data_IF_113520293380
#
_entry.id   IF_113520293380
#
_cell.length_a   1.000
_cell.length_b   1.000
_cell.length_c   1.000
_cell.angle_alpha   90.00
_cell.angle_beta   90.00
_cell.angle_gamma   90.00
#
_symmetry.space_group_name_H-M   'P 1'
#
loop_
_entity.id
_entity.type
_entity.pdbx_description
1 polymer ?
#
# COMPACT_ATOMS: atom_id res chain seq x y z
N UNK A 1 41.18 73.71 67.47
CA UNK A 1 40.81 73.30 66.10
C UNK A 1 41.00 71.89 65.70
N UNK A 2 40.53 70.94 66.39
CA UNK A 2 40.71 69.80 66.37
C UNK A 2 39.79 68.78 66.40
N UNK A 3 37.96 68.51 66.70
CA UNK A 3 36.87 68.09 67.25
C UNK A 3 36.40 67.53 65.75
N UNK A 4 36.32 68.44 64.48
CA UNK A 4 35.77 68.10 63.35
C UNK A 4 36.68 66.87 62.45
N UNK A 5 37.76 67.24 62.78
CA UNK A 5 38.62 66.15 62.30
C UNK A 5 38.33 64.51 62.43
N UNK A 6 38.40 64.82 64.28
CA UNK A 6 38.46 63.03 65.03
C UNK A 6 36.84 63.06 64.54
N UNK A 7 36.00 63.61 64.71
CA UNK A 7 34.51 63.74 63.86
C UNK A 7 34.44 62.32 62.93
N UNK A 8 35.04 62.86 61.54
CA UNK A 8 34.96 62.62 60.25
C UNK A 8 35.94 61.32 60.17
N UNK A 9 36.94 60.95 60.70
CA UNK A 9 37.83 59.98 60.54
C UNK A 9 37.18 58.91 61.53
N UNK A 10 36.22 58.91 62.69
CA UNK A 10 35.61 58.03 63.28
C UNK A 10 34.72 57.51 62.23
N UNK A 11 33.65 58.81 61.81
CA UNK A 11 32.61 58.15 60.98
C UNK A 11 32.94 57.87 59.85
N UNK A 12 33.72 57.94 59.36
CA UNK A 12 34.75 56.98 58.01
C UNK A 12 34.90 55.43 58.25
N UNK A 13 35.87 55.20 59.80
CA UNK A 13 36.27 54.21 60.16
C UNK A 13 34.81 53.37 60.39
N UNK A 14 33.85 53.75 61.07
CA UNK A 14 32.55 53.10 61.08
C UNK A 14 31.66 53.29 59.61
N UNK A 15 31.84 53.81 58.61
CA UNK A 15 31.39 53.62 57.65
C UNK A 15 32.10 52.12 56.90
N UNK A 16 33.38 52.31 56.77
CA UNK A 16 34.45 51.43 56.29
C UNK A 16 34.50 49.77 57.05
N UNK A 17 33.64 50.03 58.39
CA UNK A 17 34.04 48.56 59.27
C UNK A 17 32.62 47.89 58.67
N UNK A 18 31.27 48.80 58.50
CA UNK A 18 30.47 48.45 57.94
C UNK A 18 30.45 47.98 56.92
N UNK A 19 30.86 48.57 55.84
CA UNK A 19 31.07 48.19 54.48
C UNK A 19 31.63 46.87 54.17
N UNK A 20 33.03 46.41 54.90
CA UNK A 20 33.83 45.65 54.98
C UNK A 20 32.66 44.04 55.39
N UNK A 21 32.01 44.69 56.58
CA UNK A 21 31.10 43.10 57.39
C UNK A 21 30.18 43.08 56.87
N UNK A 22 28.97 44.16 55.62
CA UNK A 22 27.91 43.42 55.24
C UNK A 22 28.32 43.83 53.77
N UNK A 23 29.18 44.46 52.90
CA UNK A 23 29.57 44.47 51.19
C UNK A 23 29.69 43.29 50.93
N UNK A 24 30.11 41.94 51.52
CA UNK A 24 30.43 40.61 50.88
C UNK A 24 29.36 39.91 51.30
N UNK A 25 28.17 40.80 51.98
CA UNK A 25 26.75 39.46 52.17
C UNK A 25 26.17 40.49 51.50
N UNK A 26 25.65 41.30 51.09
CA UNK A 26 24.92 42.27 49.57
C UNK A 26 25.63 41.66 48.36
N UNK A 27 27.00 41.62 48.17
CA UNK A 27 27.12 40.86 47.18
C UNK A 27 27.38 40.19 46.66
N UNK A 28 27.26 38.81 47.60
CA UNK A 28 26.84 37.23 47.67
C UNK A 28 25.64 37.11 47.16
N UNK A 29 24.20 37.81 47.85
CA UNK A 29 22.78 37.47 47.53
C UNK A 29 22.74 38.12 46.09
N UNK A 30 22.91 39.21 45.65
CA UNK A 30 23.24 40.21 44.42
C UNK A 30 23.41 39.17 43.25
N UNK A 31 24.70 38.44 43.52
CA UNK A 31 25.19 37.21 42.51
C UNK A 31 24.03 36.14 42.73
N UNK A 32 23.74 35.90 43.77
CA UNK A 32 23.11 34.22 44.25
C UNK A 32 21.91 34.68 43.10
N UNK A 33 21.11 36.00 43.43
CA UNK A 33 19.75 36.10 43.18
C UNK A 33 19.85 36.38 41.54
N UNK A 34 20.98 36.69 40.96
CA UNK A 34 21.05 37.15 38.82
C UNK A 34 21.79 35.83 38.37
N UNK A 35 22.21 34.98 39.91
CA UNK A 35 23.01 33.68 38.61
C UNK A 35 21.25 32.31 38.74
N UNK A 36 20.91 32.71 39.87
CA UNK A 36 19.05 31.91 40.07
C UNK A 36 18.01 32.25 38.82
N UNK A 37 18.48 33.60 38.72
CA UNK A 37 17.74 33.91 37.56
C UNK A 37 17.73 34.17 36.28
N UNK A 38 19.23 33.84 35.92
CA UNK A 38 19.74 33.18 34.39
C UNK A 38 19.50 32.25 34.73
N UNK A 39 19.51 31.09 35.26
CA UNK A 39 18.79 29.54 35.81
C UNK A 39 17.83 29.26 35.21
N UNK A 40 17.06 29.93 35.86
CA UNK A 40 15.44 29.86 35.83
C UNK A 40 15.08 30.31 34.24
N UNK A 41 16.11 31.26 33.49
CA UNK A 41 15.44 31.75 32.48
C UNK A 41 15.79 30.88 31.39
N UNK A 42 16.95 30.19 31.52
CA UNK A 42 17.50 29.12 31.04
C UNK A 42 16.30 27.45 31.19
N UNK A 43 16.11 27.61 32.20
CA UNK A 43 15.65 26.27 32.48
C UNK A 43 14.15 26.46 31.77
N UNK A 44 13.45 27.91 31.76
CA UNK A 44 12.14 28.19 30.70
C UNK A 44 12.28 27.91 29.72
N UNK A 45 13.32 28.69 29.12
CA UNK A 45 14.06 28.14 27.93
C UNK A 45 13.58 26.77 27.20
N UNK A 46 14.43 26.08 27.68
CA UNK A 46 14.90 24.88 27.29
C UNK A 46 13.40 24.03 27.45
N UNK A 47 13.03 24.17 28.73
CA UNK A 47 11.46 23.83 28.85
C UNK A 47 10.44 23.63 27.53
N UNK A 48 10.48 25.55 27.10
CA UNK A 48 9.69 25.50 26.43
C UNK A 48 9.91 25.26 25.07
N UNK A 49 11.76 25.17 24.69
CA UNK A 49 11.97 24.60 23.41
C UNK A 49 11.67 22.71 23.43
N UNK A 50 11.76 22.12 24.28
CA UNK A 50 11.31 20.96 24.80
C UNK A 50 9.80 20.76 24.50
N UNK A 51 8.43 21.61 24.85
CA UNK A 51 7.43 21.07 24.60
C UNK A 51 7.37 21.95 23.18
N UNK A 52 7.68 22.59 22.13
CA UNK A 52 7.64 22.96 20.83
C UNK A 52 8.30 21.74 20.64
N UNK A 53 9.56 20.97 20.34
CA UNK A 53 10.00 20.15 19.90
C UNK A 53 8.69 18.66 20.32
N UNK A 54 8.42 18.61 21.38
CA UNK A 54 7.53 17.78 21.55
C UNK A 54 6.63 17.62 20.49
N UNK A 55 5.89 18.89 20.66
CA UNK A 55 4.18 19.03 19.65
C UNK A 55 5.04 19.01 18.38
N UNK A 56 5.54 19.58 17.58
CA UNK A 56 6.15 18.91 16.60
C UNK A 56 6.64 18.01 16.30
N UNK A 57 7.09 17.07 17.03
CA UNK A 57 7.06 15.60 16.78
C UNK A 57 5.76 15.24 16.94
N UNK A 58 4.47 15.19 17.48
CA UNK A 58 3.60 14.47 17.53
C UNK A 58 2.98 15.02 16.22
N UNK A 59 2.84 15.95 16.05
CA UNK A 59 2.39 16.46 14.87
C UNK A 59 2.64 16.08 13.43
N UNK A 60 3.98 15.84 13.66
CA UNK A 60 4.96 14.76 12.60
C UNK A 60 4.31 13.55 12.18
N UNK A 61 4.52 12.75 13.67
CA UNK A 61 4.36 11.74 14.00
C UNK A 61 2.59 10.79 13.51
N UNK A 62 1.58 12.22 13.97
CA UNK A 62 0.19 11.94 13.45
C UNK A 62 0.25 11.80 11.77
N UNK A 63 0.82 13.23 11.27
CA UNK A 63 0.97 13.42 9.71
C UNK A 63 1.07 11.84 9.16
N UNK A 64 2.42 11.56 9.67
CA UNK A 64 3.18 10.06 9.00
C UNK A 64 2.23 9.18 9.01
N UNK A 65 1.56 8.56 10.45
CA UNK A 65 0.36 7.60 10.48
C UNK A 65 -0.96 8.00 9.97
N UNK A 66 -1.08 9.17 9.85
CA UNK A 66 -2.00 9.74 8.49
C UNK A 66 -2.33 9.62 7.10
N UNK A 67 -0.97 9.68 6.77
CA UNK A 67 -0.19 9.78 5.43
C UNK A 67 -0.20 7.85 5.19
N UNK A 68 0.10 7.08 6.29
CA UNK A 68 0.95 6.01 5.85
C UNK A 68 -1.11 5.17 5.91
N UNK A 69 -2.15 5.41 6.72
CA UNK A 69 -3.22 4.86 6.68
C UNK A 69 -4.02 5.54 5.38
N UNK A 70 -3.88 6.36 4.60
CA UNK A 70 -4.29 6.87 3.61
C UNK A 70 -3.84 6.27 2.00
N UNK A 71 -2.35 5.97 2.41
CA UNK A 71 -1.95 5.02 1.60
C UNK A 71 -2.49 3.98 1.43
N UNK A 72 -2.66 3.33 2.80
CA UNK A 72 -3.26 1.91 2.80
C UNK A 72 -4.55 1.83 2.70
N UNK A 73 -5.50 3.10 2.82
CA UNK A 73 -7.11 2.56 2.46
C UNK A 73 -6.57 2.36 0.94
N UNK A 74 -6.08 3.82 0.07
CA UNK A 74 -5.78 3.61 -1.24
C UNK A 74 -5.70 2.54 -2.13
N UNK A 75 -4.59 1.89 -1.65
CA UNK A 75 -3.74 0.15 -1.99
C UNK A 75 -4.84 -0.66 -1.67
N UNK A 76 -5.53 -0.61 -0.86
CA UNK A 76 -6.95 -2.12 -0.36
C UNK A 76 -7.86 -1.39 -1.73
N UNK A 77 -7.73 -0.30 -1.65
CA UNK A 77 -9.19 0.15 -2.52
C UNK A 77 -9.05 -0.42 -4.06
N UNK A 78 -7.46 -0.07 -4.63
CA UNK A 78 -7.12 -0.87 -5.82
C UNK A 78 -6.89 -2.60 -5.83
N UNK A 79 -6.93 -3.06 -4.59
CA UNK A 79 -6.89 -4.51 -4.74
C UNK A 79 -8.41 -5.40 -4.79
N UNK A 80 -9.08 -4.50 -3.97
CA UNK A 80 -10.70 -4.59 -4.00
C UNK A 80 -11.21 -4.42 -5.31
N UNK A 81 -10.94 -3.30 -6.48
CA UNK A 81 -11.01 -3.01 -8.15
C UNK A 81 -10.51 -4.19 -8.37
N UNK A 82 -9.35 -4.77 -8.44
CA UNK A 82 -8.59 -6.00 -9.14
C UNK A 82 -9.13 -6.84 -9.17
N UNK A 83 -9.82 -7.05 -7.79
CA UNK A 83 -10.57 -8.94 -7.43
C UNK A 83 -11.45 -8.56 -8.29
N UNK A 84 -12.48 -7.44 -8.52
CA UNK A 84 -13.70 -7.72 -9.47
C UNK A 84 -13.61 -7.55 -10.91
N UNK A 85 -12.96 -6.66 -11.05
CA UNK A 85 -11.95 -6.93 -12.66
C UNK A 85 -11.67 -8.72 -12.72
N UNK A 86 -10.81 -9.38 -11.97
CA UNK A 86 -10.71 -10.55 -11.67
C UNK A 86 -12.03 -11.78 -12.28
N UNK A 87 -12.73 -11.37 -11.08
CA UNK A 87 -14.02 -11.78 -11.13
C UNK A 87 -14.78 -11.68 -12.61
N UNK A 88 -15.21 -10.22 -12.84
CA UNK A 88 -15.97 -10.05 -14.02
C UNK A 88 -15.25 -11.08 -15.17
N UNK A 89 -13.67 -11.25 -14.91
CA UNK A 89 -13.25 -11.98 -16.41
C UNK A 89 -13.39 -13.32 -16.40
N UNK A 90 -13.62 -13.69 -14.99
CA UNK A 90 -13.96 -15.03 -14.43
C UNK A 90 -15.26 -15.55 -15.58
N UNK A 91 -16.00 -14.66 -14.85
CA UNK A 91 -17.74 -14.71 -15.38
C UNK A 91 -18.26 -14.63 -16.84
N UNK A 92 -16.70 -13.35 -17.37
CA UNK A 92 -16.92 -13.44 -19.09
C UNK A 92 -16.61 -15.01 -19.89
N UNK A 93 -15.85 -15.77 -18.94
CA UNK A 93 -15.50 -17.16 -19.17
C UNK A 93 -16.24 -18.22 -19.05
N UNK A 94 -17.40 -18.33 -18.68
CA UNK A 94 -18.15 -19.29 -17.82
C UNK A 94 -18.96 -19.71 -19.25
N UNK A 95 -18.85 -18.85 -20.14
CA UNK A 95 -19.52 -20.06 -21.67
C UNK A 95 -18.56 -20.69 -21.82
N UNK A 96 -17.37 -20.40 -21.86
CA UNK A 96 -16.11 -21.42 -22.22
C UNK A 96 -16.00 -22.70 -21.11
N UNK A 97 -16.36 -22.63 -20.13
CA UNK A 97 -16.44 -23.20 -18.80
C UNK A 97 -17.46 -24.57 -19.69
N UNK A 98 -18.73 -24.05 -19.95
CA UNK A 98 -19.99 -24.75 -19.92
C UNK A 98 -19.22 -25.49 -21.33
N UNK A 99 -18.73 -25.49 -22.38
CA UNK A 99 -18.22 -25.61 -23.42
C UNK A 99 -17.16 -27.11 -22.80
N UNK A 100 -16.05 -26.37 -21.97
CA UNK A 100 -15.41 -27.13 -21.49
C UNK A 100 -15.90 -28.82 -20.66
N UNK A 101 -16.93 -28.61 -19.73
CA UNK A 101 -17.76 -29.18 -19.36
C UNK A 101 -17.91 -30.46 -20.50
N UNK A 102 -18.50 -29.71 -21.72
CA UNK A 102 -19.04 -30.66 -22.49
C UNK A 102 -18.44 -31.67 -23.07
N UNK A 103 -17.11 -30.72 -24.03
CA UNK A 103 -16.13 -31.45 -24.47
C UNK A 103 -15.62 -32.32 -23.79
N UNK A 104 -15.50 -32.87 -22.53
CA UNK A 104 -15.08 -33.80 -21.06
C UNK A 104 -15.88 -34.82 -21.65
N UNK A 105 -16.80 -35.02 -22.31
CA UNK A 105 -17.95 -36.02 -22.41
C UNK A 105 -17.52 -36.78 -23.75
N UNK A 106 -16.70 -35.82 -24.56
CA UNK A 106 -16.63 -36.14 -26.13
C UNK A 106 -14.86 -36.34 -26.42
N UNK A 107 -15.22 -37.91 -26.76
CA UNK A 107 -13.80 -38.23 -27.40
C UNK A 107 -13.44 -37.60 -28.60
N UNK A 108 -12.61 -36.45 -28.34
CA UNK A 108 -12.18 -35.26 -29.88
C UNK A 108 -11.35 -36.26 -30.47
N UNK A 109 -10.63 -37.06 -30.50
CA UNK A 109 -10.32 -37.97 -31.71
C UNK A 109 -11.25 -38.62 -32.54
N UNK A 110 -12.05 -39.02 -31.87
CA UNK A 110 -13.29 -39.50 -33.38
C UNK A 110 -13.76 -38.57 -33.44
N UNK A 111 -14.36 -37.91 -32.38
CA UNK A 111 -15.39 -36.50 -32.94
C UNK A 111 -14.85 -35.60 -34.23
N UNK A 112 -13.62 -35.39 -33.72
CA UNK A 112 -12.65 -34.46 -35.32
C UNK A 112 -12.72 -35.63 -36.53
N UNK A 113 -12.25 -36.92 -36.50
CA UNK A 113 -12.99 -37.54 -37.86
C UNK A 113 -13.50 -37.67 -38.09
N UNK A 114 -14.74 -37.90 -37.35
CA UNK A 114 -16.39 -38.29 -37.70
C UNK A 114 -16.64 -36.76 -38.28
N UNK A 115 -16.30 -35.72 -38.32
CA UNK A 115 -16.90 -34.33 -38.71
C UNK A 115 -16.18 -33.91 -40.21
N UNK A 116 -14.97 -34.67 -40.17
CA UNK A 116 -14.14 -34.78 -41.53
C UNK A 116 -15.40 -35.19 -42.61
N UNK A 117 -16.08 -36.05 -42.35
CA UNK A 117 -16.50 -36.64 -43.13
C UNK A 117 -18.35 -36.36 -43.24
N UNK A 118 -18.55 -36.20 -42.17
CA UNK A 118 -19.92 -36.04 -41.79
C UNK A 118 -20.62 -34.74 -41.24
N UNK A 119 -21.12 -33.61 -42.06
CA UNK A 119 -21.67 -32.52 -42.24
C UNK A 119 -22.13 -32.36 -41.14
N UNK A 120 -23.11 -33.41 -40.73
CA UNK A 120 -24.15 -33.01 -39.38
C UNK A 120 -23.45 -33.13 -37.98
N UNK A 121 -22.58 -33.36 -38.12
CA UNK A 121 -21.49 -33.49 -36.77
C UNK A 121 -20.81 -32.29 -36.62
N UNK A 122 -20.42 -31.85 -38.20
CA UNK A 122 -19.96 -29.99 -37.51
C UNK A 122 -20.92 -29.19 -37.25
N UNK A 123 -22.57 -29.39 -37.82
CA UNK A 123 -23.40 -28.63 -37.66
C UNK A 123 -23.81 -28.78 -36.00
N UNK A 124 -23.95 -30.03 -35.55
CA UNK A 124 -24.09 -29.86 -34.10
C UNK A 124 -23.33 -29.67 -32.96
N UNK A 125 -21.86 -29.48 -33.60
CA UNK A 125 -20.65 -28.78 -32.81
C UNK A 125 -20.96 -27.34 -32.79
N UNK A 126 -21.42 -26.63 -34.60
CA UNK A 126 -22.13 -25.49 -34.42
C UNK A 126 -22.83 -24.47 -33.50
N UNK A 127 -24.16 -25.91 -33.84
CA UNK A 127 -24.97 -25.00 -32.53
C UNK A 127 -24.40 -24.54 -31.30
N UNK A 128 -23.45 -25.33 -30.41
CA UNK A 128 -22.64 -25.74 -29.40
C UNK A 128 -21.80 -23.91 -29.02
N UNK A 129 -21.28 -23.78 -30.56
CA UNK A 129 -20.23 -22.16 -30.60
C UNK A 129 -21.63 -21.14 -30.90
N UNK A 130 -22.46 -21.35 -31.06
CA UNK A 130 -23.56 -20.26 -31.23
C UNK A 130 -23.70 -19.66 -29.41
N UNK A 131 -23.47 -20.54 -28.77
CA UNK A 131 -23.96 -19.93 -27.10
C UNK A 131 -22.76 -18.94 -26.58
N UNK A 132 -21.07 -19.10 -27.06
CA UNK A 132 -20.44 -18.40 -26.59
C UNK A 132 -19.58 -17.52 -27.95
N UNK A 133 -20.22 -16.30 -27.56
CA UNK A 133 -19.30 -15.10 -28.58
C UNK A 133 -18.01 -14.73 -28.17
N UNK A 134 -17.23 -15.21 -28.84
CA UNK A 134 -15.77 -14.79 -28.54
C UNK A 134 -15.12 -13.30 -28.71
N UNK A 135 -15.91 -12.95 -29.71
CA UNK A 135 -16.29 -11.30 -29.76
C UNK A 135 -16.25 -10.58 -28.51
N UNK A 136 -17.30 -11.04 -28.10
CA UNK A 136 -17.43 -10.09 -26.56
C UNK A 136 -16.65 -10.67 -25.34
N UNK A 137 -15.34 -11.19 -25.66
CA UNK A 137 -14.62 -12.03 -24.74
C UNK A 137 -13.46 -11.04 -24.46
N UNK A 138 -13.95 -9.64 -23.26
CA UNK A 138 -13.12 -9.41 -22.70
C UNK A 138 -12.36 -9.78 -21.92
N UNK A 139 -11.05 -9.64 -21.86
CA UNK A 139 -10.20 -10.10 -20.75
C UNK A 139 -9.04 -9.48 -19.95
N UNK A 140 -9.03 -8.36 -20.75
CA UNK A 140 -7.80 -7.15 -20.36
C UNK A 140 -8.21 -6.62 -18.96
N UNK A 141 -9.64 -6.69 -18.58
CA UNK A 141 -9.52 -6.30 -16.87
C UNK A 141 -8.72 -7.61 -16.10
N UNK A 142 -8.59 -9.23 -16.26
CA UNK A 142 -7.88 -9.63 -15.73
C UNK A 142 -6.27 -9.33 -15.77
N UNK A 143 -5.79 -8.64 -16.47
CA UNK A 143 -4.42 -8.40 -16.96
C UNK A 143 -3.99 -7.14 -16.46
N UNK A 144 -4.97 -6.09 -16.49
CA UNK A 144 -5.02 -4.68 -15.23
C UNK A 144 -4.66 -5.52 -13.54
N UNK A 145 -5.73 -6.51 -13.27
CA UNK A 145 -5.61 -6.89 -11.67
C UNK A 145 -4.48 -7.52 -11.55
N UNK A 146 -3.73 -8.07 -12.47
CA UNK A 146 -2.30 -8.93 -12.33
C UNK A 146 -1.51 -8.58 -10.71
N UNK A 147 -1.54 -7.28 -10.92
CA UNK A 147 0.06 -6.58 -9.82
C UNK A 147 -1.11 -6.42 -8.37
N UNK A 148 -2.00 -6.62 -8.35
CA UNK A 148 -3.16 -6.42 -7.16
C UNK A 148 -3.53 -7.41 -6.79
N UNK A 149 -3.46 -8.31 -7.39
CA UNK A 149 -3.79 -10.15 -7.16
C UNK A 149 -3.14 -10.74 -6.62
N UNK A 150 -3.26 -11.96 -5.54
CA UNK A 150 -1.97 -12.80 -5.09
C UNK A 150 -2.10 -13.73 -6.23
N UNK A 151 -0.63 -14.20 -6.15
CA UNK A 151 0.24 -15.09 -7.12
C UNK A 151 -0.87 -16.40 -7.08
N UNK A 152 -1.65 -16.65 -6.04
CA UNK A 152 -2.54 -17.78 -6.19
C UNK A 152 -3.56 -18.11 -7.05
N UNK A 153 -4.40 -16.59 -6.51
CA UNK A 153 -5.62 -16.04 -7.26
C UNK A 153 -5.29 -16.51 -8.44
N UNK A 154 -4.29 -15.80 -8.77
CA UNK A 154 -3.76 -15.75 -10.64
C UNK A 154 -3.38 -16.34 -11.65
N UNK A 155 -3.03 -17.72 -10.62
CA UNK A 155 -2.44 -19.56 -11.31
C UNK A 155 -3.84 -19.53 -11.23
N UNK A 156 -4.42 -19.69 -10.31
CA UNK A 156 -6.18 -20.45 -10.38
C UNK A 156 -6.77 -20.19 -11.83
N UNK A 157 -6.56 -18.69 -11.58
CA UNK A 157 -7.32 -17.96 -13.09
C UNK A 157 -6.99 -18.29 -14.15
N UNK A 158 -5.79 -18.37 -14.40
CA UNK A 158 -4.68 -18.96 -15.46
C UNK A 158 -4.92 -20.30 -15.76
N UNK A 159 -5.01 -20.73 -15.24
CA UNK A 159 -5.25 -22.31 -15.49
C UNK A 159 -6.98 -22.61 -15.64
N UNK A 160 -7.51 -21.97 -15.24
CA UNK A 160 -9.20 -21.68 -15.68
C UNK A 160 -9.21 -21.15 -17.14
N UNK A 161 -8.57 -20.41 -17.52
CA UNK A 161 -8.53 -19.58 -18.53
C UNK A 161 -8.16 -20.64 -19.74
N UNK A 162 -7.10 -21.50 -19.42
CA UNK A 162 -6.37 -22.44 -20.39
C UNK A 162 -7.28 -23.41 -20.49
N UNK A 163 -7.65 -24.11 -19.53
CA UNK A 163 -8.53 -25.14 -19.56
C UNK A 163 -9.87 -24.63 -20.49
N UNK A 164 -10.51 -23.68 -20.51
CA UNK A 164 -12.14 -23.25 -20.98
C UNK A 164 -11.34 -22.97 -22.21
N UNK A 165 -10.07 -22.41 -23.08
CA UNK A 165 -9.74 -21.88 -23.96
C UNK A 165 -9.16 -23.05 -25.10
N UNK A 166 -9.05 -24.16 -24.13
CA UNK A 166 -8.83 -25.22 -24.94
C UNK A 166 -9.78 -26.35 -25.50
N UNK A 167 -10.75 -25.97 -24.63
CA UNK A 167 -11.90 -26.89 -25.25
C UNK A 167 -12.71 -25.83 -26.42
N UNK A 168 -12.52 -24.58 -26.19
CA UNK A 168 -13.01 -23.19 -27.38
C UNK A 168 -11.96 -24.36 -28.62
N UNK A 169 -11.30 -24.03 -28.63
CA UNK A 169 -10.08 -24.43 -29.48
C UNK A 169 -10.78 -25.78 -30.12
N UNK A 170 -10.96 -27.02 -29.54
CA UNK A 170 -11.31 -27.89 -29.94
C UNK A 170 -12.23 -28.20 -30.79
N UNK A 171 -13.24 -27.39 -30.13
CA UNK A 171 -14.89 -27.45 -30.44
C UNK A 171 -14.50 -26.37 -32.04
N UNK A 172 -13.71 -25.99 -31.99
CA UNK A 172 -13.57 -24.78 -33.40
C UNK A 172 -12.95 -25.57 -34.61
N UNK A 173 -12.04 -26.70 -34.26
CA UNK A 173 -11.48 -27.73 -35.04
C UNK A 173 -12.54 -28.66 -35.34
N UNK A 174 -13.19 -28.96 -34.46
CA UNK A 174 -14.71 -30.01 -34.98
C UNK A 174 -15.51 -29.22 -35.33
N UNK A 175 -15.72 -28.03 -35.83
CA UNK A 175 -16.85 -27.09 -36.51
C UNK A 175 -16.31 -27.27 -37.75
N UNK A 176 -15.41 -26.44 -37.91
CA UNK A 176 -14.40 -26.28 -39.67
C UNK A 176 -13.96 -27.74 -40.28
N UNK A 177 -14.12 -28.85 -39.14
CA UNK A 177 -13.61 -29.98 -39.77
C UNK A 177 -12.31 -30.13 -40.24
N UNK A 178 -11.60 -29.37 -40.14
CA UNK A 178 -9.53 -29.89 -40.09
C UNK A 178 -9.10 -30.97 -39.34
N UNK A 179 -9.55 -32.02 -38.91
CA UNK A 179 -9.23 -33.10 -38.55
C UNK A 179 -8.34 -32.79 -37.47
N UNK A 180 -8.04 -33.66 -36.85
CA UNK A 180 -7.09 -33.87 -35.52
C UNK A 180 -5.93 -33.66 -35.57
N UNK A 181 -5.51 -34.04 -36.93
CA UNK A 181 -3.90 -33.93 -37.24
C UNK A 181 -2.97 -32.86 -36.94
N UNK A 182 -3.81 -31.29 -36.70
CA UNK A 182 -3.32 -30.50 -36.57
C UNK A 182 -2.76 -30.03 -34.90
N UNK A 183 -3.28 -31.08 -34.27
CA UNK A 183 -3.12 -30.87 -32.64
C UNK A 183 -1.88 -31.96 -32.84
N UNK A 184 -1.83 -33.11 -33.28
CA UNK A 184 -1.23 -34.32 -32.94
C UNK A 184 0.65 -33.83 -33.59
N UNK A 185 0.75 -32.66 -34.47
CA UNK A 185 2.18 -32.44 -34.88
C UNK A 185 3.36 -31.94 -33.88
N UNK A 186 2.54 -31.21 -33.27
CA UNK A 186 3.63 -30.44 -31.99
C UNK A 186 3.64 -31.00 -30.60
N UNK A 187 3.50 -32.07 -30.86
CA UNK A 187 3.55 -33.33 -29.44
C UNK A 187 5.12 -33.70 -30.02
N UNK A 188 6.00 -32.75 -29.98
CA UNK A 188 7.71 -33.39 -30.08
C UNK A 188 8.64 -32.69 -29.32
#
# INVERSE_FOLDING_TARGET
MNLWISSIVTMGALALGFAVWFGPKLIATWLFKNVEHKFNEKLEAVRADFRKKEEEFRDLRSGAMTAMASRQIALENRRLEAVDQLWSSMIALSGARNISSLMASVNFDTAAEEATRNPKVREAFAMMDSAFDYKKLDLSGAEKARPFVSPMAWALFSAYRAIAMQAVVKLQIIKTGIGADLLKKDAV
#
